data_IF_694120722655
#
_entry.id   IF_694120722655
#
_cell.length_a   1.000
_cell.length_b   1.000
_cell.length_c   1.000
_cell.angle_alpha   90.00
_cell.angle_beta   90.00
_cell.angle_gamma   90.00
#
_symmetry.space_group_name_H-M   'P 1'
#
loop_
_entity.id
_entity.type
_entity.pdbx_description
1 polymer ?
#
# COMPACT_ATOMS: atom_id res chain seq x y z
N UNK A 1 13.28 -11.20 10.31
CA UNK A 1 13.02 -12.74 9.11
C UNK A 1 13.49 -11.79 8.08
N UNK A 2 14.00 -11.96 6.51
CA UNK A 2 14.87 -10.81 5.85
C UNK A 2 13.66 -10.29 5.05
N UNK A 3 13.69 -9.39 4.47
CA UNK A 3 12.32 -8.71 3.65
C UNK A 3 11.87 -8.99 2.68
N UNK A 4 12.57 -9.63 1.60
CA UNK A 4 12.15 -10.77 1.09
C UNK A 4 11.86 -12.06 0.59
N UNK A 5 12.10 -12.52 1.91
CA UNK A 5 11.23 -13.70 2.20
C UNK A 5 9.82 -13.36 2.96
N UNK A 6 10.02 -12.07 3.83
CA UNK A 6 8.70 -11.81 4.06
C UNK A 6 7.74 -11.74 2.91
N UNK A 7 8.05 -10.75 1.77
CA UNK A 7 7.32 -10.53 1.08
C UNK A 7 7.25 -11.68 0.30
N UNK A 8 8.16 -12.45 0.14
CA UNK A 8 7.61 -13.98 -0.60
C UNK A 8 6.52 -15.25 0.05
N UNK A 9 6.70 -15.20 1.43
CA UNK A 9 6.00 -15.87 2.29
C UNK A 9 4.40 -15.28 3.05
N UNK A 10 4.46 -14.23 2.84
CA UNK A 10 3.19 -13.27 3.61
C UNK A 10 2.80 -12.47 2.42
N UNK A 11 3.20 -11.87 1.60
CA UNK A 11 3.05 -10.41 0.78
C UNK A 11 2.36 -10.66 -0.49
N UNK A 12 3.16 -11.77 -1.37
CA UNK A 12 3.06 -12.17 -2.48
C UNK A 12 1.70 -13.21 -2.16
N UNK A 13 1.69 -14.15 -1.45
CA UNK A 13 0.42 -14.91 -1.38
C UNK A 13 -1.09 -13.84 -1.03
N UNK A 14 -0.86 -13.37 -0.57
CA UNK A 14 -2.10 -12.18 0.00
C UNK A 14 -2.57 -11.22 -1.04
N UNK A 15 -1.41 -10.89 -2.12
CA UNK A 15 -1.66 -10.42 -3.68
C UNK A 15 -2.25 -11.11 -4.68
N UNK A 16 -1.72 -12.25 -4.73
CA UNK A 16 -2.33 -13.17 -5.41
C UNK A 16 -3.96 -13.43 -5.55
N UNK A 17 -4.11 -13.51 -3.87
CA UNK A 17 -5.62 -14.20 -4.03
C UNK A 17 -6.06 -12.91 -4.24
N UNK A 18 -5.85 -11.51 -3.50
CA UNK A 18 -6.40 -10.53 -4.18
C UNK A 18 -6.57 -10.31 -5.76
N UNK A 19 -5.61 -10.64 -6.38
CA UNK A 19 -5.85 -10.53 -7.59
C UNK A 19 -6.81 -11.29 -8.29
N UNK A 20 -7.05 -12.38 -8.10
CA UNK A 20 -7.33 -13.50 -8.18
C UNK A 20 -9.13 -13.32 -8.12
N UNK A 21 -9.67 -12.71 -6.76
CA UNK A 21 -10.99 -12.81 -5.99
C UNK A 21 -11.06 -11.08 -6.01
N UNK A 22 -10.89 -9.91 -7.08
CA UNK A 22 -10.60 -8.88 -7.18
C UNK A 22 -11.76 -8.19 -6.21
N UNK A 23 -13.14 -8.91 -6.06
CA UNK A 23 -14.32 -8.09 -5.62
C UNK A 23 -14.23 -8.31 -4.05
N UNK A 24 -13.41 -9.33 -3.76
CA UNK A 24 -13.21 -9.58 -2.48
C UNK A 24 -12.35 -8.65 -1.29
N UNK A 25 -13.47 -7.93 -0.45
CA UNK A 25 -12.84 -7.10 0.52
C UNK A 25 -11.55 -7.11 1.33
N UNK A 26 -11.69 -8.77 1.94
CA UNK A 26 -10.84 -9.04 2.83
C UNK A 26 -9.69 -9.32 2.37
N UNK A 27 -9.38 -9.84 1.10
CA UNK A 27 -8.53 -10.25 0.44
C UNK A 27 -7.73 -9.12 -0.15
N UNK A 28 -8.48 -8.00 -0.59
CA UNK A 28 -8.13 -6.97 -0.86
C UNK A 28 -7.25 -6.00 0.53
N UNK A 29 -8.02 -5.59 1.46
CA UNK A 29 -7.60 -5.58 2.59
C UNK A 29 -6.44 -5.80 3.35
N UNK A 30 -6.24 -7.82 3.06
CA UNK A 30 -4.76 -8.46 3.78
C UNK A 30 -3.77 -7.66 2.72
N UNK A 31 -3.99 -7.82 1.16
CA UNK A 31 -3.20 -7.47 0.78
C UNK A 31 -2.38 -6.03 0.63
N UNK A 32 -3.31 -5.10 1.06
CA UNK A 32 -2.76 -3.61 1.34
C UNK A 32 -2.17 -3.77 2.37
N UNK A 33 -2.50 -4.75 3.70
CA UNK A 33 -1.97 -4.31 4.91
C UNK A 33 -0.43 -5.18 5.09
N UNK A 34 -0.51 -6.03 4.00
CA UNK A 34 0.78 -7.21 3.88
C UNK A 34 1.81 -5.85 3.23
N UNK A 35 1.80 -5.49 2.30
CA UNK A 35 2.07 -4.98 1.12
C UNK A 35 3.23 -3.51 2.26
N UNK A 36 1.78 -2.81 3.39
CA UNK A 36 2.37 -2.04 4.39
C UNK A 36 3.49 -2.66 5.24
N UNK A 37 3.22 -3.92 5.25
CA UNK A 37 3.89 -4.02 6.71
C UNK A 37 5.06 -4.58 6.48
N UNK A 38 5.69 -5.29 4.88
CA UNK A 38 6.70 -5.62 4.10
C UNK A 38 7.29 -4.39 4.09
N UNK A 39 6.84 -2.52 4.39
CA UNK A 39 7.90 -1.24 4.24
C UNK A 39 8.61 -1.30 6.01
N UNK A 40 7.44 -2.20 6.45
CA UNK A 40 7.92 -2.00 8.09
C UNK A 40 9.46 -3.06 8.19
N UNK A 41 9.03 -3.88 7.55
CA UNK A 41 10.04 -5.14 7.86
C UNK A 41 10.95 -4.85 7.05
N UNK A 42 11.04 -4.37 5.69
CA UNK A 42 12.06 -3.66 5.21
C UNK A 42 12.70 -2.52 6.30
N UNK A 43 12.51 -1.47 6.59
CA UNK A 43 12.59 -0.40 7.51
C UNK A 43 13.70 -1.01 8.51
N UNK A 44 13.19 -1.92 9.38
CA UNK A 44 13.63 -2.77 10.88
C UNK A 44 15.14 -3.50 10.17
N UNK A 45 15.14 -4.45 8.99
CA UNK A 45 16.26 -4.77 8.66
C UNK A 45 17.54 -3.41 8.69
N UNK A 46 16.78 -2.61 7.16
CA UNK A 46 17.54 -1.81 6.81
C UNK A 46 18.59 -1.06 8.66
N UNK A 47 17.86 -0.82 9.09
CA UNK A 47 18.42 -0.24 10.36
C UNK A 47 19.06 -1.26 11.30
N UNK A 48 18.56 -2.36 11.44
CA UNK A 48 19.71 -3.30 12.06
C UNK A 48 20.98 -3.31 11.25
N UNK A 49 21.06 -3.54 9.91
CA UNK A 49 22.23 -3.52 8.94
C UNK A 49 22.98 -1.87 9.04
N UNK A 50 22.49 -0.97 9.79
CA UNK A 50 22.84 0.31 9.43
C UNK A 50 23.01 0.57 7.68
N UNK A 51 22.02 0.65 7.55
CA UNK A 51 22.03 0.29 5.43
C UNK A 51 22.48 1.66 5.92
N UNK A 52 23.31 2.29 4.53
CA UNK A 52 23.94 3.57 4.22
C UNK A 52 22.42 4.51 3.50
N UNK A 53 21.59 3.86 2.60
CA UNK A 53 20.58 4.44 2.26
C UNK A 53 19.13 5.37 3.43
N UNK A 54 19.27 4.50 4.28
CA UNK A 54 18.63 5.27 5.65
C UNK A 54 19.34 7.00 5.70
N UNK A 55 20.68 7.32 5.54
CA UNK A 55 20.85 8.17 5.51
C UNK A 55 20.43 9.20 4.57
N UNK A 56 19.81 8.90 3.57
CA UNK A 56 18.83 9.86 2.62
C UNK A 56 18.16 10.18 2.81
N UNK A 57 17.54 9.92 4.41
CA UNK A 57 16.00 9.81 4.75
C UNK A 57 15.85 10.56 5.96
N UNK A 58 15.14 12.03 5.87
CA UNK A 58 15.15 13.02 6.37
C UNK A 58 13.99 12.56 7.34
N UNK A 59 14.67 12.71 8.95
CA UNK A 59 13.09 12.69 9.74
C UNK A 59 12.64 13.91 9.77
N UNK A 60 11.01 13.61 10.28
CA UNK A 60 10.12 15.03 10.18
C UNK A 60 9.99 15.39 11.95
N UNK A 61 9.69 16.31 12.04
CA UNK A 61 9.20 16.83 13.18
C UNK A 61 10.41 17.62 14.09
N UNK A 62 11.63 17.39 13.67
CA UNK A 62 13.33 17.52 14.11
C UNK A 62 13.65 16.50 14.90
N UNK A 63 12.84 15.32 14.93
CA UNK A 63 13.65 13.76 15.61
C UNK A 63 15.15 13.89 15.63
N UNK A 64 15.78 13.13 16.35
CA UNK A 64 16.73 12.97 16.38
C UNK A 64 17.17 11.78 15.30
N UNK A 65 16.01 10.91 15.27
CA UNK A 65 15.73 9.41 14.56
C UNK A 65 15.09 9.62 13.52
N UNK A 66 15.24 8.67 12.48
CA UNK A 66 13.96 8.31 11.45
C UNK A 66 13.22 7.18 12.20
N UNK A 67 12.19 6.95 11.76
CA UNK A 67 11.28 5.65 12.33
C UNK A 67 10.61 5.31 11.29
N UNK A 68 9.80 3.68 11.25
CA UNK A 68 8.96 3.35 10.20
C UNK A 68 8.09 4.58 8.86
N UNK A 69 7.39 5.38 9.78
CA UNK A 69 6.58 6.03 9.31
C UNK A 69 6.94 7.18 8.33
N UNK A 70 8.35 7.73 8.55
CA UNK A 70 9.16 8.62 7.91
C UNK A 70 9.88 7.67 6.86
N UNK A 71 10.29 6.57 7.22
CA UNK A 71 10.48 5.60 5.61
C UNK A 71 9.66 5.67 4.99
N UNK A 72 8.09 5.55 5.38
CA UNK A 72 7.50 5.20 4.40
C UNK A 72 6.82 6.06 3.66
N UNK A 73 6.95 7.56 4.22
CA UNK A 73 7.02 8.64 3.73
C UNK A 73 7.59 8.99 3.00
N UNK A 74 9.15 8.57 2.72
CA UNK A 74 9.62 9.03 2.00
C UNK A 74 9.68 8.49 0.39
N UNK A 75 9.03 7.10 0.36
CA UNK A 75 8.21 6.34 -0.46
C UNK A 75 7.33 6.90 -1.26
N UNK A 76 6.29 7.37 -0.07
CA UNK A 76 5.11 7.96 -0.82
C UNK A 76 4.61 9.26 -1.43
N UNK A 77 6.22 10.24 -1.09
CA UNK A 77 6.68 11.53 -2.19
C UNK A 77 7.42 11.04 -3.15
N UNK A 78 7.32 9.52 -3.70
CA UNK A 78 8.39 9.44 -5.04
C UNK A 78 7.11 8.24 -6.02
N UNK A 79 6.03 7.59 -5.50
CA UNK A 79 5.79 6.99 -5.83
C UNK A 79 3.92 7.14 -5.37
N UNK A 80 2.55 7.73 -5.88
CA UNK A 80 1.52 8.13 -5.51
C UNK A 80 0.68 7.03 -5.08
N UNK A 81 1.14 5.51 -6.23
CA UNK A 81 0.20 4.78 -6.27
C UNK A 81 0.57 4.01 -4.75
N UNK A 82 1.96 3.95 -4.32
CA UNK A 82 1.88 3.74 -2.64
C UNK A 82 1.49 4.72 -1.85
N UNK A 83 1.67 5.92 -1.86
CA UNK A 83 1.11 6.89 -1.04
C UNK A 83 -0.27 6.40 -0.74
N UNK A 84 -1.41 6.44 -1.58
CA UNK A 84 -2.71 6.07 -1.74
C UNK A 84 -2.93 4.81 -0.89
N UNK A 85 -2.31 3.83 -1.01
CA UNK A 85 -2.61 2.21 -0.70
C UNK A 85 -1.99 2.31 0.67
N UNK A 86 -1.04 3.09 1.00
CA UNK A 86 0.19 2.99 2.78
C UNK A 86 -1.26 3.87 3.05
N UNK A 87 -1.75 5.10 3.01
CA UNK A 87 -3.00 5.99 3.53
C UNK A 87 -4.20 4.87 3.51
N UNK A 88 -4.50 3.84 2.56
CA UNK A 88 -5.82 3.10 2.96
C UNK A 88 -4.88 2.22 4.30
N UNK A 89 -4.22 1.57 4.11
CA UNK A 89 -3.35 0.24 5.23
C UNK A 89 -3.43 1.46 6.57
N UNK A 90 -3.24 2.72 6.64
CA UNK A 90 -3.18 3.53 7.84
C UNK A 90 -4.81 3.80 8.37
N UNK A 91 -5.53 3.93 7.54
CA UNK A 91 -7.07 4.25 7.64
C UNK A 91 -7.68 3.26 7.92
N UNK A 92 -7.43 2.08 7.15
CA UNK A 92 -7.97 0.88 7.86
C UNK A 92 -7.59 0.00 9.19
N UNK A 93 -6.34 0.22 9.58
CA UNK A 93 -5.88 0.28 11.11
C UNK A 93 -6.53 1.24 11.95
N UNK A 94 -6.73 2.37 11.86
CA UNK A 94 -7.03 3.40 12.47
C UNK A 94 -8.53 3.86 12.72
N UNK A 95 -9.48 3.48 11.36
CA UNK A 95 -10.69 3.73 11.50
C UNK A 95 -10.73 5.49 11.18
N UNK A 96 -10.06 6.42 11.46
CA UNK A 96 -10.13 7.64 10.90
C UNK A 96 -8.69 7.91 10.86
N UNK A 97 -7.99 9.05 9.94
CA UNK A 97 -6.74 9.21 10.11
C UNK A 97 -7.08 11.07 10.64
N UNK A 98 -6.84 11.22 11.50
CA UNK A 98 -6.60 12.50 12.12
C UNK A 98 -5.55 13.45 12.47
N UNK A 99 -5.20 14.93 11.64
CA UNK A 99 -4.17 15.08 11.91
C UNK A 99 -3.63 16.38 10.91
N UNK A 100 -2.58 17.29 10.71
CA UNK A 100 -2.35 17.79 9.99
C UNK A 100 -1.72 17.78 8.45
N UNK A 101 -1.51 16.19 8.79
CA UNK A 101 -0.84 15.57 7.26
C UNK A 101 -1.78 15.79 6.40
N UNK A 102 -1.90 15.98 5.28
CA UNK A 102 -3.10 15.66 3.86
C UNK A 102 -2.04 14.07 3.56
N UNK A 103 -3.46 13.69 3.58
CA UNK A 103 -3.97 12.45 3.10
C UNK A 103 -4.65 11.91 2.05
N UNK A 104 -4.27 10.98 1.13
CA UNK A 104 -5.07 10.78 -0.15
C UNK A 104 -6.27 10.02 0.10
N UNK A 105 -6.35 9.27 1.43
CA UNK A 105 -7.25 8.31 2.41
C UNK A 105 -7.25 8.51 3.47
N UNK A 106 -8.50 8.98 4.32
CA UNK A 106 -9.12 9.44 5.66
C UNK A 106 -9.23 8.10 6.41
N UNK A 107 -10.38 7.60 5.84
CA UNK A 107 -11.54 6.73 6.58
C UNK A 107 -11.05 5.79 6.06
N UNK A 108 -11.83 4.38 6.88
CA UNK A 108 -11.27 2.80 6.38
C UNK A 108 -12.68 2.63 5.04
N UNK A 109 -13.84 3.51 5.69
CA UNK A 109 -15.09 3.64 4.74
C UNK A 109 -14.26 4.07 3.34
N UNK A 110 -13.61 4.28 3.05
CA UNK A 110 -12.88 4.57 2.11
C UNK A 110 -12.09 3.75 1.10
N UNK A 111 -12.33 2.53 2.14
CA UNK A 111 -12.08 1.34 0.88
C UNK A 111 -13.07 0.67 0.98
N UNK A 112 -13.76 0.62 0.03
CA UNK A 112 -15.31 -0.31 0.06
C UNK A 112 -15.19 -1.03 -1.33
N UNK A 113 -16.07 -1.75 -1.18
CA UNK A 113 -17.03 -3.13 -2.53
C UNK A 113 -18.08 -1.45 -3.21
N UNK A 114 -17.62 -1.58 -4.27
CA UNK A 114 -18.92 -0.89 -5.08
C UNK A 114 -19.05 -1.18 -6.67
N UNK A 115 -20.16 -1.08 -7.14
CA UNK A 115 -20.25 -1.32 -8.36
C UNK A 115 -19.38 -0.95 -9.86
N UNK A 116 -18.95 -2.13 -10.49
CA UNK A 116 -18.73 -1.31 -11.63
C UNK A 116 -19.58 -0.97 -12.44
N UNK A 117 -19.36 0.32 -13.12
CA UNK A 117 -20.06 1.08 -14.20
C UNK A 117 -19.55 0.90 -14.68
N UNK A 118 -19.81 1.50 -16.13
CA UNK A 118 -20.12 1.39 -17.59
C UNK A 118 -18.80 2.31 -17.86
N UNK A 119 -17.91 3.39 -16.99
CA UNK A 119 -16.81 4.11 -17.13
C UNK A 119 -15.50 3.01 -16.11
N UNK A 120 -16.04 2.05 -15.50
CA UNK A 120 -14.61 1.56 -15.18
C UNK A 120 -14.80 -0.04 -14.80
N UNK A 121 -15.83 -0.42 -16.27
CA UNK A 121 -15.90 -1.61 -16.83
C UNK A 121 -14.73 -2.38 -17.75
N UNK A 122 -14.22 -3.02 -17.50
CA UNK A 122 -13.00 -3.67 -18.25
C UNK A 122 -13.72 -4.66 -18.98
N UNK A 123 -13.93 -4.53 -20.03
CA UNK A 123 -14.23 -5.63 -21.22
C UNK A 123 -13.44 -6.56 -21.19
N UNK A 124 -14.12 -8.13 -21.02
CA UNK A 124 -13.47 -9.58 -20.92
C UNK A 124 -12.57 -9.72 -19.18
N UNK A 125 -12.84 -9.23 -18.62
CA UNK A 125 -12.56 -8.93 -17.05
C UNK A 125 -13.62 -9.04 -16.24
N UNK A 126 -14.24 -7.27 -16.44
CA UNK A 126 -15.45 -7.61 -15.18
C UNK A 126 -16.57 -8.47 -16.00
N UNK A 127 -17.64 -8.67 -15.08
CA UNK A 127 -19.12 -9.20 -15.21
C UNK A 127 -19.46 -7.93 -15.09
N UNK A 128 -20.87 -8.46 -16.01
CA UNK A 128 -21.83 -7.17 -16.33
C UNK A 128 -22.42 -6.98 -14.80
N UNK A 129 -22.73 -6.12 -14.22
CA UNK A 129 -23.21 -5.91 -13.25
C UNK A 129 -22.49 -6.00 -11.88
N UNK A 130 -21.08 -6.69 -12.30
CA UNK A 130 -20.13 -7.36 -11.30
C UNK A 130 -19.77 -6.23 -10.12
N UNK A 131 -18.86 -6.68 -9.12
CA UNK A 131 -18.49 -5.83 -7.99
C UNK A 131 -16.86 -5.39 -8.10
N UNK A 132 -15.88 -4.40 -7.36
CA UNK A 132 -14.65 -4.55 -7.32
C UNK A 132 -15.04 -3.73 -6.11
N UNK A 133 -13.34 -4.07 -5.45
CA UNK A 133 -12.64 -2.83 -4.60
C UNK A 133 -11.98 -1.59 -4.90
N UNK A 134 -12.81 -0.78 -4.26
CA UNK A 134 -12.01 0.68 -4.88
C UNK A 134 -11.86 1.60 -3.31
N UNK A 135 -10.93 1.99 -3.81
CA UNK A 135 -10.25 3.02 -2.76
C UNK A 135 -10.51 4.88 -3.26
N UNK A 136 -11.39 5.19 -2.52
CA UNK A 136 -11.51 6.70 -2.44
C UNK A 136 -10.64 7.59 -1.90
N UNK A 137 -9.68 8.21 -2.82
CA UNK A 137 -9.34 9.52 -2.38
C UNK A 137 -9.67 10.91 -2.50
N UNK A 138 -9.25 11.90 -1.57
CA UNK A 138 -9.62 13.08 -1.51
C UNK A 138 -10.34 13.85 -2.36
N UNK A 139 -9.67 13.95 -3.21
CA UNK A 139 -10.35 14.53 -4.60
C UNK A 139 -11.99 14.09 -5.04
N UNK A 140 -12.11 12.90 -4.75
CA UNK A 140 -13.26 11.67 -4.95
C UNK A 140 -13.20 10.62 -5.86
N UNK A 141 -11.67 10.91 -6.65
CA UNK A 141 -11.31 9.74 -7.52
C UNK A 141 -11.56 8.34 -6.84
N UNK A 142 -11.82 7.29 -7.52
CA UNK A 142 -12.16 5.99 -7.38
C UNK A 142 -11.15 5.30 -8.11
N UNK A 143 -10.01 4.68 -7.27
CA UNK A 143 -9.57 3.77 -7.76
C UNK A 143 -9.46 2.16 -7.86
N UNK A 144 -9.38 1.74 -8.32
CA UNK A 144 -10.07 0.13 -8.45
C UNK A 144 -8.58 -0.53 -7.40
N UNK A 145 -8.33 -1.19 -6.08
CA UNK A 145 -7.67 -1.41 -5.47
C UNK A 145 -6.88 -2.76 -6.36
N UNK A 146 -7.53 -3.42 -6.99
CA UNK A 146 -6.18 -4.54 -7.76
C UNK A 146 -5.38 -3.99 -9.05
N UNK A 147 -5.44 -2.87 -8.91
CA UNK A 147 -4.51 -2.10 -10.18
C UNK A 147 -2.94 -1.55 -8.99
N UNK A 148 -3.99 -0.57 -7.96
CA UNK A 148 -3.28 -0.57 -7.12
C UNK A 148 -2.46 -1.04 -6.09
N UNK A 149 -2.67 -2.57 -5.77
CA UNK A 149 -2.02 -4.10 -5.06
C UNK A 149 -0.68 -4.35 -6.72
N UNK A 150 -1.37 -4.11 -7.75
CA UNK A 150 -0.35 -5.10 -8.63
C UNK A 150 0.77 -3.87 -8.87
N UNK A 151 0.96 -3.06 -9.50
CA UNK A 151 1.75 -2.04 -9.74
C UNK A 151 2.29 -1.42 -8.40
N UNK A 152 1.84 -0.94 -7.32
CA UNK A 152 2.57 -1.03 -5.50
C UNK A 152 3.68 -2.74 -5.92
N UNK A 153 3.14 -3.68 -5.92
CA UNK A 153 3.84 -5.06 -5.94
C UNK A 153 5.18 -5.33 -6.77
N UNK A 154 4.84 -4.42 -7.95
CA UNK A 154 5.84 -4.69 -8.82
C UNK A 154 7.27 -3.78 -8.00
N UNK A 155 6.49 -2.79 -8.01
CA UNK A 155 7.69 -1.31 -7.33
C UNK A 155 8.42 -1.98 -6.06
N UNK A 156 7.35 -2.56 -5.30
CA UNK A 156 7.87 -3.48 -3.91
C UNK A 156 9.40 -4.20 -4.08
N UNK A 157 8.97 -5.14 -5.22
CA UNK A 157 9.77 -6.25 -5.57
C UNK A 157 10.80 -5.86 -6.24
N UNK A 158 10.86 -4.54 -7.00
CA UNK A 158 11.83 -4.27 -7.50
C UNK A 158 12.83 -2.99 -6.63
N UNK A 159 12.13 -2.57 -5.30
CA UNK A 159 13.01 -1.93 -4.21
C UNK A 159 13.64 -2.91 -3.50
N UNK A 160 13.12 -3.95 -3.17
CA UNK A 160 13.84 -4.73 -2.09
C UNK A 160 14.46 -5.75 -2.66
N UNK A 161 14.89 -5.58 -4.10
CA UNK A 161 16.19 -6.46 -4.96
C UNK A 161 17.28 -5.42 -5.28
N UNK A 162 16.92 -3.79 -5.28
CA UNK A 162 17.65 -2.78 -5.13
C UNK A 162 18.43 -2.67 -4.05
N UNK A 163 18.21 -2.84 -2.47
CA UNK A 163 18.79 -2.74 -1.41
C UNK A 163 18.98 -4.03 -1.15
N UNK A 164 19.12 -5.41 -1.91
CA UNK A 164 19.62 -6.04 -1.51
C UNK A 164 18.93 -7.47 -0.37
N UNK A 165 17.27 -6.57 0.13
CA UNK A 165 16.81 -7.09 1.19
C UNK A 165 15.63 -7.89 0.92
#
# INVERSE_FOLDING_TARGET
MKPSDFFRQVTDPNIRQALLNFDDYRLAVNAIMTIDATYGVLFDYLQLAEHPFLKQITARNSKRSIDDSDFKEHFAQQDQQFAVLRDAAYATKHGRLTGSKARLVIEATDVAKGDVGCGDMICGHDAIGGHAIFIQTGDRNLVRAEFLIEDVSKSTQVLLQQLGA
#
